data_IF_157839327141
#
_entry.id   IF_157839327141
#
_cell.length_a   1.000
_cell.length_b   1.000
_cell.length_c   1.000
_cell.angle_alpha   90.00
_cell.angle_beta   90.00
_cell.angle_gamma   90.00
#
_symmetry.space_group_name_H-M   'P 1'
#
loop_
_entity.id
_entity.type
_entity.pdbx_description
1 polymer ?
#
# COMPACT_ATOMS: atom_id res chain seq x y z
N UNK A 1 12.68 -0.19 -7.33
CA UNK A 1 12.97 -1.55 -5.81
C UNK A 1 14.07 -1.54 -5.87
N UNK A 2 15.08 -1.63 -4.52
CA UNK A 2 16.26 -1.36 -4.12
C UNK A 2 16.84 -3.26 -4.01
N UNK A 3 18.00 -3.41 -3.28
CA UNK A 3 18.38 -4.69 -3.95
C UNK A 3 18.35 -5.25 -2.26
N UNK A 4 17.39 -4.74 -1.45
CA UNK A 4 17.07 -5.37 -0.35
C UNK A 4 16.05 -6.12 -0.90
N UNK A 5 14.80 -5.19 -1.31
CA UNK A 5 13.59 -5.75 -1.68
C UNK A 5 13.91 -6.80 -2.45
N UNK A 6 14.89 -6.84 -3.67
CA UNK A 6 14.96 -8.06 -4.66
C UNK A 6 15.50 -9.04 -4.02
N UNK A 7 16.52 -9.08 -2.57
CA UNK A 7 17.18 -10.32 -2.48
C UNK A 7 15.45 -10.98 -1.39
N UNK A 8 15.14 -9.96 -0.69
CA UNK A 8 13.29 -10.82 0.05
C UNK A 8 12.68 -11.65 -1.23
N UNK A 9 12.09 -10.53 -1.84
CA UNK A 9 11.49 -11.33 -3.19
C UNK A 9 12.15 -12.76 -3.64
N UNK A 10 13.31 -12.68 -3.68
CA UNK A 10 13.84 -14.52 -3.84
C UNK A 10 13.72 -15.22 -2.97
N UNK A 11 14.05 -14.86 -1.58
CA UNK A 11 13.94 -15.94 -0.85
C UNK A 11 12.65 -16.03 -0.19
N UNK A 12 11.54 -16.03 -0.98
CA UNK A 12 10.39 -15.63 -0.87
C UNK A 12 10.16 -16.62 -1.81
N UNK A 13 10.95 -17.15 -3.05
CA UNK A 13 10.55 -18.08 -4.12
C UNK A 13 10.31 -17.41 -5.05
N UNK A 14 9.89 -15.92 -5.30
CA UNK A 14 9.45 -15.18 -6.57
C UNK A 14 10.92 -14.68 -7.15
N UNK A 15 10.41 -14.25 -8.54
CA UNK A 15 10.90 -13.37 -10.08
C UNK A 15 10.59 -12.26 -9.23
N UNK A 16 11.93 -11.46 -8.83
CA UNK A 16 11.91 -9.97 -8.25
C UNK A 16 11.41 -9.15 -10.06
N UNK A 17 12.29 -9.52 -10.93
CA UNK A 17 11.86 -9.19 -12.33
C UNK A 17 10.57 -9.41 -13.04
N UNK A 18 9.70 -10.41 -12.52
CA UNK A 18 8.74 -10.48 -12.68
C UNK A 18 7.49 -9.34 -12.76
N UNK A 19 7.04 -8.75 -13.91
CA UNK A 19 6.08 -7.53 -14.11
C UNK A 19 4.87 -7.41 -12.66
N UNK A 20 4.48 -8.79 -12.44
CA UNK A 20 3.10 -8.82 -11.99
C UNK A 20 3.59 -8.44 -10.14
N UNK A 21 5.26 -9.02 -10.12
CA UNK A 21 5.92 -8.51 -8.67
C UNK A 21 5.91 -6.93 -8.29
N UNK A 22 6.83 -6.31 -9.61
CA UNK A 22 6.66 -5.11 -9.70
C UNK A 22 5.09 -4.04 -9.06
N UNK A 23 4.49 -4.94 -10.14
CA UNK A 23 2.98 -4.04 -9.72
C UNK A 23 2.23 -4.35 -8.65
N UNK A 24 1.99 -5.49 -7.82
CA UNK A 24 1.98 -5.98 -6.85
C UNK A 24 2.60 -4.88 -5.48
N UNK A 25 4.14 -4.57 -5.61
CA UNK A 25 4.87 -3.61 -4.88
C UNK A 25 4.31 -2.53 -5.21
N UNK A 26 4.36 -1.76 -6.56
CA UNK A 26 3.99 -0.36 -6.75
C UNK A 26 2.31 0.15 -5.82
N UNK A 27 1.38 -0.71 -5.86
CA UNK A 27 0.49 -1.40 -5.41
C UNK A 27 0.61 -1.11 -3.39
N UNK A 28 1.46 -1.81 -2.92
CA UNK A 28 0.99 -1.96 -1.30
C UNK A 28 2.41 -0.29 -1.24
N UNK A 29 3.09 0.12 -1.83
CA UNK A 29 3.90 1.01 -1.48
C UNK A 29 2.81 2.85 -1.69
N UNK A 30 1.85 2.11 -3.19
CA UNK A 30 0.86 3.79 -3.14
C UNK A 30 -0.13 3.15 -1.63
N UNK A 31 -0.57 1.91 -1.65
CA UNK A 31 -1.54 2.12 -0.27
C UNK A 31 -0.82 2.80 1.13
N UNK A 32 0.39 2.20 1.04
CA UNK A 32 0.77 2.74 2.55
C UNK A 32 1.67 4.38 2.52
N UNK A 33 1.39 4.24 1.59
CA UNK A 33 1.97 6.69 1.18
C UNK A 33 0.54 6.74 1.40
N UNK A 34 -0.89 6.43 0.98
CA UNK A 34 -1.72 7.52 1.26
C UNK A 34 -2.43 6.96 2.47
N UNK A 35 -2.23 5.76 3.28
CA UNK A 35 -2.15 5.84 4.62
C UNK A 35 -1.60 6.67 5.73
N UNK A 36 0.12 6.67 5.08
CA UNK A 36 1.22 8.19 5.73
C UNK A 36 0.51 9.34 5.32
N UNK A 37 -0.33 9.44 4.12
CA UNK A 37 -0.53 10.99 3.83
C UNK A 37 -1.71 11.29 5.19
N UNK A 38 -3.03 10.23 4.83
CA UNK A 38 -4.17 10.20 5.64
C UNK A 38 -4.07 10.20 7.42
N UNK A 39 -2.71 9.70 7.57
CA UNK A 39 -2.70 9.59 8.94
C UNK A 39 -1.39 10.82 9.87
N UNK A 40 -0.87 11.49 8.52
CA UNK A 40 -0.33 13.17 8.68
C UNK A 40 -1.43 13.82 8.78
N UNK A 41 -2.40 14.03 7.93
CA UNK A 41 -2.73 14.81 7.28
C UNK A 41 -4.54 15.69 8.04
N UNK A 42 -4.82 13.78 8.78
CA UNK A 42 -6.26 13.89 9.44
C UNK A 42 -5.78 13.49 10.80
N UNK A 43 -6.45 13.93 11.95
CA UNK A 43 -6.41 13.27 12.94
C UNK A 43 -7.40 12.53 12.97
N UNK A 44 -7.16 11.71 14.28
CA UNK A 44 -8.37 10.54 14.64
C UNK A 44 -9.88 10.76 14.38
N UNK A 45 -10.19 12.13 14.95
CA UNK A 45 -11.48 13.00 14.93
C UNK A 45 -11.55 13.43 13.52
N UNK A 46 -10.87 14.06 12.48
CA UNK A 46 -11.13 13.87 11.03
C UNK A 46 -11.68 12.80 10.52
N UNK A 47 -11.58 11.41 10.84
CA UNK A 47 -11.16 10.12 10.22
C UNK A 47 -13.02 9.61 10.94
N UNK A 48 -13.30 9.71 11.86
CA UNK A 48 -14.56 9.75 12.83
C UNK A 48 -15.71 10.25 12.40
N UNK A 49 -15.22 10.80 11.94
CA UNK A 49 -16.66 12.19 11.49
C UNK A 49 -16.73 11.69 9.91
N UNK A 50 -16.08 11.13 9.32
CA UNK A 50 -16.34 10.42 7.64
C UNK A 50 -16.96 9.34 7.73
N UNK A 51 -18.61 9.21 7.77
CA UNK A 51 -19.58 8.45 7.54
C UNK A 51 -19.55 7.80 6.41
N UNK A 52 -18.91 7.16 6.10
CA UNK A 52 -18.45 6.32 4.60
C UNK A 52 -20.32 6.06 4.11
N UNK A 53 -20.28 6.76 3.12
CA UNK A 53 -21.76 6.72 2.94
C UNK A 53 -21.85 5.15 1.96
N UNK A 54 -23.04 4.15 3.26
CA UNK A 54 -23.03 3.05 2.20
C UNK A 54 -24.05 2.94 1.47
N UNK A 55 -23.74 3.01 0.11
CA UNK A 55 -24.53 2.94 -1.14
C UNK A 55 -25.32 1.85 -0.77
N UNK A 56 -27.09 2.10 -0.32
CA UNK A 56 -27.98 1.63 -0.61
C UNK A 56 -28.16 1.01 -2.00
N UNK A 57 -27.94 -0.64 -1.63
CA UNK A 57 -27.86 -1.43 -3.03
C UNK A 57 -29.54 -1.25 -2.87
#
# INVERSE_FOLDING_TARGET
>A
MDDDERAAIRSEGYDPDHPAVSHALDQVKHVLHLYRHLAWTFTKDDLDGVSVPRRKS
#
